data_IF_941860942430
#
_entry.id   IF_941860942430
#
_cell.length_a   1.000
_cell.length_b   1.000
_cell.length_c   1.000
_cell.angle_alpha   90.00
_cell.angle_beta   90.00
_cell.angle_gamma   90.00
#
_symmetry.space_group_name_H-M   'P 1'
#
loop_
_entity.id
_entity.type
_entity.pdbx_description
1 polymer ?
#
# COMPACT_ATOMS: atom_id res chain seq x y z
N UNK A 1 17.62 -2.83 26.39
CA UNK A 1 18.34 -2.68 25.09
C UNK A 1 17.80 -3.16 24.02
N UNK A 2 18.31 -2.42 23.06
CA UNK A 2 17.60 -3.12 21.72
C UNK A 2 17.86 -4.53 21.39
N UNK A 3 18.86 -5.61 22.12
CA UNK A 3 19.19 -7.16 21.41
C UNK A 3 18.43 -7.24 22.35
N UNK A 4 18.25 -7.23 23.71
CA UNK A 4 16.92 -8.08 24.63
C UNK A 4 15.67 -7.89 23.69
N UNK A 5 15.16 -6.89 23.22
CA UNK A 5 14.05 -6.54 22.59
C UNK A 5 13.76 -7.56 21.45
N UNK A 6 14.82 -7.37 20.90
CA UNK A 6 14.62 -8.27 19.72
C UNK A 6 14.75 -9.83 20.27
N UNK A 7 15.61 -9.60 20.75
CA UNK A 7 15.13 -11.63 21.65
C UNK A 7 14.02 -11.89 21.92
N UNK A 8 13.17 -10.82 23.03
CA UNK A 8 12.40 -11.57 23.60
C UNK A 8 10.96 -11.16 22.82
N UNK A 9 10.74 -10.53 21.06
CA UNK A 9 10.14 -10.25 20.01
C UNK A 9 10.14 -11.77 19.36
N UNK A 10 11.22 -12.14 19.29
CA UNK A 10 11.47 -13.68 18.50
C UNK A 10 10.91 -14.71 18.86
N UNK A 11 11.00 -14.91 20.36
CA UNK A 11 10.27 -15.83 21.05
C UNK A 11 9.21 -15.58 21.58
N UNK A 12 8.55 -14.35 21.83
CA UNK A 12 6.90 -14.07 21.77
C UNK A 12 6.41 -15.16 20.54
N UNK A 13 7.10 -15.05 19.27
CA UNK A 13 6.15 -15.15 17.56
C UNK A 13 6.52 -16.37 18.05
N UNK A 14 7.75 -17.34 18.42
CA UNK A 14 8.28 -18.67 18.25
C UNK A 14 7.49 -19.82 19.20
N UNK A 15 7.57 -18.71 20.39
CA UNK A 15 7.06 -19.83 21.67
C UNK A 15 6.38 -19.16 22.59
N UNK A 16 5.39 -18.10 22.63
CA UNK A 16 4.87 -17.51 23.50
C UNK A 16 4.35 -18.04 25.13
N UNK A 17 4.75 -19.01 25.38
CA UNK A 17 4.70 -19.80 26.50
C UNK A 17 6.22 -19.08 27.41
N UNK A 18 7.45 -19.87 26.45
CA UNK A 18 8.30 -19.01 27.12
C UNK A 18 8.48 -18.04 27.11
N UNK A 19 8.60 -17.40 25.83
CA UNK A 19 8.28 -15.66 26.11
C UNK A 19 7.65 -15.03 27.47
N UNK A 20 6.35 -15.63 27.47
CA UNK A 20 5.72 -15.25 28.92
C UNK A 20 6.44 -15.91 29.98
N UNK A 21 7.14 -16.98 30.37
CA UNK A 21 7.76 -17.33 31.63
C UNK A 21 8.84 -16.65 31.80
N UNK A 22 9.56 -16.24 30.75
CA UNK A 22 11.40 -15.74 30.12
C UNK A 22 10.78 -14.21 30.60
N UNK A 23 10.25 -13.45 30.01
CA UNK A 23 10.02 -12.11 29.92
C UNK A 23 8.55 -11.80 30.82
N UNK A 24 7.41 -12.27 31.09
CA UNK A 24 6.10 -11.78 30.76
C UNK A 24 5.27 -11.84 29.92
N UNK A 25 3.87 -10.99 29.94
CA UNK A 25 3.48 -10.70 28.81
C UNK A 25 3.79 -9.50 28.57
N UNK A 26 3.72 -9.57 26.74
CA UNK A 26 4.36 -8.47 26.12
C UNK A 26 3.91 -6.98 26.73
N UNK A 27 2.66 -6.77 27.08
CA UNK A 27 2.11 -5.43 27.68
C UNK A 27 2.57 -4.90 29.02
N UNK A 28 3.68 -5.79 29.37
CA UNK A 28 4.25 -5.41 30.75
C UNK A 28 5.68 -5.77 30.53
N UNK A 29 6.64 -5.67 29.06
CA UNK A 29 7.55 -5.46 28.84
C UNK A 29 8.45 -3.93 29.07
N UNK A 30 9.32 -3.74 29.44
CA UNK A 30 9.65 -2.26 29.87
C UNK A 30 10.65 -2.31 28.49
N UNK A 31 10.30 -1.39 27.96
CA UNK A 31 10.55 -0.54 26.69
C UNK A 31 11.64 1.08 26.97
N UNK A 32 11.71 1.20 28.12
CA UNK A 32 12.13 2.74 28.47
C UNK A 32 13.55 2.55 27.66
N UNK A 33 14.55 1.80 27.77
CA UNK A 33 15.83 1.64 26.99
C UNK A 33 16.07 1.49 25.27
N UNK A 34 15.16 1.57 25.15
CA UNK A 34 14.98 0.68 23.49
C UNK A 34 15.11 1.72 22.71
N UNK A 35 16.07 2.02 21.39
CA UNK A 35 16.17 2.77 21.01
C UNK A 35 16.07 2.43 19.43
N UNK A 36 15.96 1.18 18.99
CA UNK A 36 15.38 0.39 18.04
C UNK A 36 14.40 -0.60 17.76
N UNK A 37 13.00 0.22 16.89
CA UNK A 37 11.68 -0.77 17.00
C UNK A 37 11.58 -1.29 15.60
N UNK A 38 12.68 -1.29 14.70
CA UNK A 38 12.20 -1.40 13.38
C UNK A 38 12.18 -2.98 13.39
N UNK A 39 11.34 -3.22 12.27
CA UNK A 39 10.55 -4.50 11.98
C UNK A 39 9.98 -5.61 13.18
N UNK A 40 10.01 -4.89 14.13
CA UNK A 40 9.62 -6.02 15.44
C UNK A 40 8.29 -6.53 14.96
N UNK A 41 7.25 -6.35 14.59
CA UNK A 41 5.99 -6.41 13.99
C UNK A 41 5.79 -6.69 12.29
N UNK A 42 7.11 -6.78 11.54
CA UNK A 42 7.17 -6.82 10.00
C UNK A 42 6.40 -8.42 9.77
N UNK A 43 5.52 -7.93 9.24
CA UNK A 43 4.42 -9.53 8.33
C UNK A 43 3.60 -9.84 9.25
N UNK A 44 4.02 -9.96 10.81
CA UNK A 44 3.18 -10.56 11.63
C UNK A 44 1.30 -10.26 11.18
N UNK A 45 1.37 -10.98 10.48
CA UNK A 45 -0.51 -10.44 10.01
C UNK A 45 -1.01 -10.64 11.37
N UNK A 46 -1.44 -11.53 11.50
CA UNK A 46 -2.40 -11.33 13.02
C UNK A 46 -2.12 -10.80 14.44
N UNK A 47 -0.95 -10.02 14.56
CA UNK A 47 -0.57 -9.61 15.82
C UNK A 47 -1.42 -8.41 16.23
N UNK A 48 -1.86 -8.39 16.84
CA UNK A 48 -2.68 -7.48 17.76
C UNK A 48 -2.98 -7.28 19.50
N UNK A 49 -1.91 -8.12 19.82
CA UNK A 49 -1.50 -7.91 21.09
C UNK A 49 -1.29 -6.27 22.32
N UNK A 50 -1.78 -6.38 22.89
CA UNK A 50 -1.98 -4.91 23.63
C UNK A 50 -0.04 -4.11 24.32
N UNK A 51 -0.44 -2.68 23.17
CA UNK A 51 1.46 -2.80 23.78
C UNK A 51 1.26 -1.48 23.26
N UNK A 52 0.14 -0.50 24.14
CA UNK A 52 -0.40 0.78 24.42
C UNK A 52 0.53 1.01 25.76
N UNK A 53 1.16 0.31 26.58
CA UNK A 53 1.86 0.98 27.80
C UNK A 53 3.39 0.77 27.40
N UNK A 54 3.35 0.56 26.08
CA UNK A 54 5.27 0.58 26.16
C UNK A 54 5.90 2.08 26.28
N UNK A 55 6.97 2.16 26.91
CA UNK A 55 7.79 3.40 27.22
C UNK A 55 8.82 3.83 25.58
N UNK A 56 8.43 4.79 24.88
CA UNK A 56 9.02 5.16 23.14
C UNK A 56 9.70 6.13 23.48
N UNK A 57 10.09 7.07 24.58
CA UNK A 57 10.68 8.33 24.93
C UNK A 57 12.20 8.09 24.39
N UNK A 58 12.72 6.87 24.39
CA UNK A 58 13.85 7.01 23.59
C UNK A 58 14.20 6.43 22.38
N UNK A 59 13.07 6.16 21.66
CA UNK A 59 13.40 5.40 20.65
C UNK A 59 13.09 6.45 19.53
N UNK A 60 14.30 6.08 18.51
CA UNK A 60 15.09 6.72 17.36
C UNK A 60 14.09 6.70 15.74
N UNK A 61 13.96 5.05 16.01
CA UNK A 61 13.49 4.39 14.64
C UNK A 61 12.69 3.10 15.10
N UNK A 62 11.34 3.79 13.56
CA UNK A 62 10.12 2.57 14.14
C UNK A 62 10.06 2.22 12.56
N UNK A 63 11.26 2.02 11.78
CA UNK A 63 10.80 1.41 10.22
C UNK A 63 9.98 0.54 10.11
N UNK A 64 9.24 0.35 9.66
CA UNK A 64 8.45 -1.03 8.88
C UNK A 64 7.73 -1.54 10.25
N UNK A 65 7.95 -1.27 11.41
CA UNK A 65 7.32 -1.36 12.83
C UNK A 65 6.24 -2.44 12.48
N UNK A 66 5.20 -1.97 12.67
CA UNK A 66 3.77 -3.04 11.51
C UNK A 66 3.62 -3.08 10.31
N UNK A 67 4.47 -2.69 9.12
CA UNK A 67 4.45 -3.48 8.02
C UNK A 67 4.11 -5.15 7.72
N UNK A 68 2.76 -5.02 6.98
CA UNK A 68 2.13 -6.02 7.41
C UNK A 68 1.69 -6.82 7.76
N UNK A 69 1.57 -6.19 9.06
CA UNK A 69 0.45 -6.07 10.50
C UNK A 69 -1.06 -6.03 10.28
N UNK A 70 -1.44 -7.20 9.50
CA UNK A 70 -2.53 -5.95 8.93
C UNK A 70 -4.06 -6.19 9.59
N UNK A 71 -3.91 -7.51 10.97
CA UNK A 71 -4.60 -7.37 11.65
C UNK A 71 -4.35 -6.02 12.90
N UNK A 72 -3.04 -5.18 13.15
CA UNK A 72 -3.06 -4.35 14.11
C UNK A 72 -4.11 -3.15 13.90
N UNK A 73 -4.24 -3.04 15.28
CA UNK A 73 -5.34 -2.07 15.73
C UNK A 73 -5.49 -1.65 16.79
N UNK A 74 -3.85 -1.11 17.65
CA UNK A 74 -3.92 -0.93 19.18
C UNK A 74 -3.66 0.49 19.82
N UNK A 75 -4.49 0.62 20.35
CA UNK A 75 -4.13 2.70 20.78
C UNK A 75 -3.05 3.12 21.46
N UNK A 76 -2.20 3.35 20.27
CA UNK A 76 -0.47 3.59 20.21
C UNK A 76 -0.70 5.40 20.13
N UNK A 77 -1.88 5.96 20.51
CA UNK A 77 -2.02 7.51 20.67
C UNK A 77 -1.07 8.42 21.47
N UNK A 78 -1.03 7.63 22.99
CA UNK A 78 -0.63 7.83 23.72
C UNK A 78 1.58 7.91 23.54
N UNK A 79 1.59 7.25 23.11
CA UNK A 79 3.69 6.96 22.51
C UNK A 79 4.22 8.30 22.48
N UNK A 80 5.15 8.61 23.44
CA UNK A 80 5.99 9.59 22.89
C UNK A 80 6.96 9.51 21.85
N UNK A 81 6.72 9.65 20.41
CA UNK A 81 8.09 9.67 18.91
C UNK A 81 8.54 11.05 18.64
N UNK A 82 8.59 12.40 19.88
CA UNK A 82 9.18 13.23 19.76
C UNK A 82 10.75 12.58 18.88
N UNK A 83 11.49 12.20 19.93
CA UNK A 83 12.65 11.53 19.84
C UNK A 83 12.97 10.97 18.39
N UNK A 84 11.60 10.33 17.68
CA UNK A 84 11.89 9.18 16.59
C UNK A 84 12.31 10.41 15.20
N UNK A 85 13.20 9.49 14.30
CA UNK A 85 12.93 10.07 12.82
C UNK A 85 13.27 9.47 11.86
N UNK A 86 12.70 8.29 11.81
CA UNK A 86 12.55 7.15 10.91
C UNK A 86 11.17 6.47 11.13
N UNK A 87 10.23 6.81 10.49
CA UNK A 87 8.68 5.96 10.52
C UNK A 87 8.39 5.37 8.66
N UNK A 88 9.36 5.25 7.89
CA UNK A 88 9.16 4.85 6.50
C UNK A 88 8.48 3.45 6.64
N UNK A 89 7.49 3.34 6.23
CA UNK A 89 7.07 1.85 5.98
C UNK A 89 5.99 1.36 7.20
N UNK A 90 6.37 2.25 8.83
CA UNK A 90 6.04 2.04 9.51
C UNK A 90 4.59 1.16 9.99
N UNK A 91 3.39 1.46 9.17
CA UNK A 91 2.01 1.03 8.63
C UNK A 91 1.99 0.88 7.11
N UNK A 92 2.84 0.28 6.57
CA UNK A 92 2.48 -0.55 5.37
C UNK A 92 1.71 -1.72 5.30
N UNK A 93 0.53 -1.65 4.79
CA UNK A 93 -0.35 -2.90 4.54
C UNK A 93 -1.08 -3.46 5.67
N UNK A 94 -1.11 -2.33 6.64
CA UNK A 94 -1.44 -2.63 8.29
C UNK A 94 -2.85 -2.06 7.49
N UNK A 95 -4.04 -3.50 6.95
CA UNK A 95 -5.02 -2.77 6.32
C UNK A 95 -6.08 -2.42 7.79
N UNK A 96 -6.04 -3.39 9.06
CA UNK A 96 -6.97 -2.79 9.69
C UNK A 96 -6.97 -1.05 10.97
N UNK A 97 -5.43 -1.16 10.52
CA UNK A 97 -4.99 -0.08 11.76
C UNK A 97 -5.74 1.47 11.41
N UNK A 98 -6.40 1.88 12.22
CA UNK A 98 -7.40 3.67 12.17
C UNK A 98 -7.61 3.74 13.55
N UNK A 99 -6.15 4.05 14.38
CA UNK A 99 -6.51 4.96 15.55
C UNK A 99 -5.47 6.20 15.63
N UNK A 100 -6.33 6.70 16.55
CA UNK A 100 -5.69 8.10 16.69
C UNK A 100 -4.49 8.38 17.36
N UNK A 101 -3.71 8.94 16.10
CA UNK A 101 -1.80 9.34 16.32
C UNK A 101 -2.10 10.83 15.97
N UNK A 102 -2.69 11.56 16.05
CA UNK A 102 -3.05 12.83 15.78
C UNK A 102 -2.20 14.16 16.98
N UNK A 103 -2.03 13.25 18.08
CA UNK A 103 -1.30 14.41 18.95
C UNK A 103 0.06 13.68 18.96
N UNK A 104 1.09 13.37 18.29
CA UNK A 104 2.09 12.52 18.33
C UNK A 104 2.99 13.89 18.18
N UNK A 105 3.86 14.37 18.84
CA UNK A 105 5.03 15.13 18.42
C UNK A 105 5.67 14.46 17.52
N UNK A 106 5.46 15.22 16.25
CA UNK A 106 6.86 14.50 14.86
C UNK A 106 7.49 15.83 14.65
N UNK A 107 8.05 16.39 15.36
CA UNK A 107 9.35 17.51 15.16
C UNK A 107 10.30 17.34 14.53
N UNK A 108 10.67 16.09 15.27
CA UNK A 108 12.36 15.33 15.11
C UNK A 108 11.91 14.23 13.43
N UNK A 109 10.86 14.37 12.94
CA UNK A 109 10.63 12.96 11.76
C UNK A 109 11.26 13.24 10.39
N UNK A 110 11.22 12.78 10.17
CA UNK A 110 12.08 13.06 8.71
C UNK A 110 12.30 11.64 7.88
N UNK A 111 11.61 10.45 8.07
CA UNK A 111 11.51 9.29 6.93
C UNK A 111 9.77 8.74 7.08
N UNK A 112 9.28 9.30 5.96
CA UNK A 112 7.78 9.00 6.21
C UNK A 112 7.64 8.47 5.24
N UNK A 113 8.19 8.01 4.06
CA UNK A 113 7.68 7.15 2.93
C UNK A 113 7.31 5.92 2.79
N UNK A 114 6.30 5.84 2.37
CA UNK A 114 5.22 4.44 2.69
C UNK A 114 4.98 4.46 3.92
N UNK A 115 4.93 4.80 4.52
CA UNK A 115 4.18 5.14 6.16
C UNK A 115 3.01 4.57 6.22
N UNK A 116 1.81 5.06 5.31
CA UNK A 116 0.40 4.04 5.27
C UNK A 116 0.44 3.90 3.96
N UNK A 117 0.94 3.26 3.24
CA UNK A 117 0.99 3.06 1.75
C UNK A 117 -0.06 1.28 2.21
N UNK A 118 -1.17 1.57 1.78
CA UNK A 118 -2.17 0.38 1.80
C UNK A 118 -2.64 0.52 3.21
N UNK A 119 -2.45 0.98 3.43
CA UNK A 119 -3.56 1.02 5.31
C UNK A 119 -4.99 1.39 5.14
N UNK A 120 -5.72 0.56 4.57
CA UNK A 120 -6.61 0.49 3.85
C UNK A 120 -7.72 1.11 4.54
N UNK A 121 -8.26 0.99 6.25
CA UNK A 121 -9.02 1.57 7.10
C UNK A 121 -8.28 2.82 7.57
N UNK A 122 -7.32 3.14 7.11
CA UNK A 122 -6.94 4.60 8.12
C UNK A 122 -7.01 5.29 7.60
N UNK A 123 -7.96 6.63 8.56
CA UNK A 123 -8.68 8.10 8.22
C UNK A 123 -8.93 8.44 9.10
N UNK A 124 -7.67 8.90 10.08
CA UNK A 124 -7.00 9.52 11.45
C UNK A 124 -6.81 11.03 11.26
N UNK A 125 -6.89 11.88 11.92
CA UNK A 125 -6.62 13.34 11.74
C UNK A 125 -4.97 13.32 11.88
N UNK A 126 -4.65 13.79 11.38
CA UNK A 126 -2.62 14.18 11.05
C UNK A 126 -2.31 15.53 11.14
N UNK A 127 -3.45 16.44 10.87
CA UNK A 127 -3.59 17.90 10.53
C UNK A 127 -2.09 18.99 11.35
N UNK A 128 -1.79 18.22 12.80
CA UNK A 128 -1.12 18.78 13.30
C UNK A 128 0.18 18.26 13.49
N UNK A 129 0.59 17.58 12.64
CA UNK A 129 1.92 17.03 12.53
C UNK A 129 2.89 18.27 11.77
N UNK A 130 4.30 17.90 12.60
CA UNK A 130 5.19 19.58 12.23
C UNK A 130 5.86 18.35 10.94
N UNK A 131 5.77 18.71 9.57
CA UNK A 131 6.26 18.00 8.80
C UNK A 131 7.93 18.99 7.96
N UNK A 132 8.23 19.73 8.45
CA UNK A 132 9.33 21.03 7.85
C UNK A 132 10.20 20.26 7.98
N UNK A 133 10.45 19.31 8.66
CA UNK A 133 11.84 18.32 8.44
C UNK A 133 11.67 17.44 7.26
N UNK A 134 10.76 17.01 6.69
CA UNK A 134 10.64 15.90 5.81
C UNK A 134 10.41 16.50 4.40
N UNK A 135 11.42 15.86 3.80
CA UNK A 135 11.67 15.67 2.34
C UNK A 135 11.25 14.71 1.07
N UNK A 136 10.75 13.49 1.77
CA UNK A 136 9.97 12.74 0.50
C UNK A 136 8.71 12.13 1.00
N UNK A 137 7.46 12.54 0.71
CA UNK A 137 6.23 11.88 0.92
C UNK A 137 5.75 11.05 0.27
N UNK A 138 6.58 10.21 -1.04
CA UNK A 138 6.45 8.99 -2.04
C UNK A 138 5.92 8.15 -1.63
N UNK A 139 4.58 7.98 -1.51
CA UNK A 139 3.54 6.99 -1.53
C UNK A 139 3.23 6.56 -0.17
N UNK A 140 3.39 8.01 0.43
CA UNK A 140 2.36 7.54 2.19
C UNK A 140 1.11 7.36 2.14
N UNK A 141 0.77 7.68 1.23
CA UNK A 141 -0.80 7.32 1.32
C UNK A 141 -1.35 6.34 0.14
N UNK A 142 -0.23 5.79 -0.65
CA UNK A 142 -0.82 4.81 -1.62
C UNK A 142 -1.79 3.65 -1.61
N UNK A 143 -2.67 3.43 -1.87
CA UNK A 143 -3.72 2.38 -1.26
C UNK A 143 -4.45 3.02 -0.55
N UNK A 144 -4.18 4.05 0.34
CA UNK A 144 -4.89 4.18 1.37
C UNK A 144 -6.60 4.85 1.34
N UNK A 145 -7.11 3.60 0.98
CA UNK A 145 -8.59 3.56 0.39
C UNK A 145 -9.74 4.68 1.29
N UNK A 146 -9.40 4.70 2.66
CA UNK A 146 -10.30 5.21 3.27
C UNK A 146 -9.81 6.70 3.71
N UNK A 147 -8.65 6.73 3.46
CA UNK A 147 -7.93 8.16 3.88
C UNK A 147 -8.26 9.24 3.16
N UNK A 148 -9.22 10.28 4.38
CA UNK A 148 -9.63 11.88 3.92
C UNK A 148 -9.39 12.62 4.73
N UNK A 149 -8.72 12.96 5.24
CA UNK A 149 -8.16 13.98 6.43
C UNK A 149 -7.46 15.14 6.10
N UNK A 150 -7.83 16.24 6.67
CA UNK A 150 -7.25 17.70 5.99
C UNK A 150 -5.91 17.98 6.69
N UNK A 151 -5.24 17.60 5.22
CA UNK A 151 -3.58 18.41 5.88
C UNK A 151 -3.06 19.45 4.83
N UNK A 152 -4.01 20.87 5.33
CA UNK A 152 -3.48 21.84 5.21
C UNK A 152 -2.24 22.72 6.17
N UNK A 153 -2.17 22.38 6.70
CA UNK A 153 -1.22 23.08 7.35
C UNK A 153 0.32 22.46 7.53
N UNK A 154 0.15 21.13 6.81
CA UNK A 154 1.47 20.73 6.60
C UNK A 154 2.48 21.83 6.00
N UNK A 155 3.81 21.73 6.27
CA UNK A 155 4.57 22.35 5.61
C UNK A 155 5.27 21.42 5.02
N UNK A 156 5.38 21.75 3.32
CA UNK A 156 5.97 20.73 2.64
C UNK A 156 7.06 21.92 1.69
N UNK A 157 7.57 22.84 2.21
CA UNK A 157 8.11 23.64 1.68
C UNK A 157 9.26 23.06 1.34
N UNK A 158 10.28 21.94 1.98
CA UNK A 158 11.59 20.85 1.76
C UNK A 158 11.11 19.93 0.60
N UNK A 159 9.96 19.30 1.16
CA UNK A 159 9.63 17.79 -0.02
C UNK A 159 9.95 17.83 -1.46
N UNK A 160 10.82 16.93 -1.50
CA UNK A 160 11.09 17.04 -3.03
C UNK A 160 10.50 15.98 -4.14
N UNK A 161 9.80 15.14 -3.42
CA UNK A 161 8.65 13.83 -3.99
C UNK A 161 7.22 13.97 -2.89
N UNK A 162 6.92 13.68 -3.90
CA UNK A 162 5.02 13.11 -4.14
C UNK A 162 4.83 12.27 -4.83
N UNK A 163 5.73 11.75 -5.38
CA UNK A 163 5.27 10.62 -6.53
C UNK A 163 4.12 9.54 -5.48
N UNK A 164 3.45 9.41 -5.91
CA UNK A 164 2.25 8.45 -5.92
C UNK A 164 1.73 8.38 -4.80
N UNK A 165 2.00 9.87 -3.73
CA UNK A 165 1.29 9.93 -2.49
C UNK A 165 -0.22 9.73 -2.02
N UNK A 166 -0.90 10.15 -3.06
CA UNK A 166 -2.04 9.35 -2.71
C UNK A 166 -2.96 8.42 -3.90
N UNK A 167 -2.18 7.50 -4.82
CA UNK A 167 -2.34 7.21 -5.78
C UNK A 167 -3.39 5.81 -4.96
N UNK A 168 -4.14 5.47 -5.74
CA UNK A 168 -5.24 4.70 -5.28
C UNK A 168 -6.03 5.13 -3.94
N UNK A 169 -5.97 6.17 -2.84
CA UNK A 169 -6.61 6.87 -1.53
C UNK A 169 -7.90 6.95 -2.65
N UNK A 170 -8.70 6.16 -2.77
CA UNK A 170 -10.64 6.40 -3.07
C UNK A 170 -11.51 7.59 -2.61
N UNK A 171 -11.06 7.29 -1.42
CA UNK A 171 -12.11 8.81 -0.51
C UNK A 171 -11.56 10.22 -0.41
N UNK A 172 -9.59 10.05 -1.41
CA UNK A 172 -9.82 11.60 -0.45
C UNK A 172 -10.02 12.46 -1.82
N UNK A 173 -10.53 13.25 -0.97
CA UNK A 173 -11.23 14.87 -1.46
C UNK A 173 -10.99 16.35 -0.48
N UNK A 174 -9.62 16.23 0.06
CA UNK A 174 -9.40 17.34 0.27
C UNK A 174 -8.30 18.05 -0.34
N UNK A 175 -8.46 19.70 -0.01
CA UNK A 175 -8.19 21.14 -0.77
C UNK A 175 -6.88 21.09 0.17
N UNK A 176 -5.52 21.09 -0.78
CA UNK A 176 -4.13 20.45 -0.58
C UNK A 176 -3.52 22.07 -1.87
N UNK A 177 -4.23 22.78 -2.09
CA UNK A 177 -3.58 23.81 -2.82
C UNK A 177 -2.15 24.67 -1.95
N UNK A 178 -2.37 24.75 -1.18
CA UNK A 178 -1.70 25.28 -0.07
C UNK A 178 0.11 24.97 -0.05
N UNK A 179 -0.18 23.94 -0.30
CA UNK A 179 1.17 22.97 -0.15
C UNK A 179 2.31 24.04 -0.89
N UNK A 180 3.12 23.66 -0.24
CA UNK A 180 4.72 24.23 -1.35
C UNK A 180 4.90 23.47 -2.08
N UNK A 181 5.11 23.41 -3.27
CA UNK A 181 5.32 22.16 -4.63
C UNK A 181 6.57 22.88 -5.27
N UNK A 182 7.17 23.93 -4.98
CA UNK A 182 8.72 24.94 -5.52
C UNK A 182 9.54 23.93 -5.61
N UNK A 183 10.08 22.79 -4.12
CA UNK A 183 11.25 22.25 -4.32
C UNK A 183 11.21 20.39 -4.58
N UNK A 184 9.92 20.54 -5.56
CA UNK A 184 9.33 19.46 -6.07
C UNK A 184 9.71 19.03 -7.51
N UNK A 185 10.39 17.74 -7.24
CA UNK A 185 11.06 16.63 -9.21
C UNK A 185 10.60 15.42 -9.01
N UNK A 186 9.46 15.37 -8.18
CA UNK A 186 8.97 13.82 -8.25
C UNK A 186 7.41 14.02 -8.43
N UNK A 187 6.51 14.40 -8.97
CA UNK A 187 5.04 14.31 -8.53
C UNK A 187 3.90 13.53 -9.65
N UNK A 188 4.97 12.63 -10.15
CA UNK A 188 4.63 11.59 -11.12
C UNK A 188 3.22 10.99 -10.32
N UNK A 189 1.87 10.33 -10.73
CA UNK A 189 0.72 10.01 -10.65
C UNK A 189 0.78 10.07 -9.26
N UNK A 190 0.57 11.48 -8.53
CA UNK A 190 0.05 11.80 -7.17
C UNK A 190 -1.01 11.66 -6.78
N UNK A 191 -2.32 11.63 -7.73
CA UNK A 191 -3.34 11.25 -7.17
C UNK A 191 -3.86 10.16 -8.49
N UNK A 192 -3.16 9.35 -9.00
CA UNK A 192 -3.68 8.22 -9.97
C UNK A 192 -4.67 7.07 -8.95
N UNK A 193 -5.83 6.75 -10.00
CA UNK A 193 -7.04 6.52 -9.27
C UNK A 193 -7.42 7.08 -8.25
N UNK A 194 -7.64 8.11 -7.70
CA UNK A 194 -8.03 8.57 -6.45
C UNK A 194 -9.23 9.20 -6.63
N UNK A 195 -10.44 8.29 -7.27
CA UNK A 195 -11.72 8.73 -7.83
C UNK A 195 -12.75 9.65 -7.39
N UNK A 196 -12.45 9.90 -6.35
CA UNK A 196 -13.27 10.91 -5.42
C UNK A 196 -12.78 12.63 -5.12
N UNK A 197 -11.30 12.54 -5.97
CA UNK A 197 -11.03 14.12 -5.98
C UNK A 197 -12.01 14.80 -7.01
N UNK A 198 -12.85 15.52 -6.65
CA UNK A 198 -13.72 16.55 -6.78
C UNK A 198 -12.91 17.22 -7.87
N UNK A 199 -13.55 18.21 -8.67
CA UNK A 199 -13.44 19.14 -10.13
C UNK A 199 -12.86 20.41 -8.84
N UNK A 200 -13.76 20.46 -8.42
CA UNK A 200 -12.95 21.88 -7.37
C UNK A 200 -12.04 21.94 -6.37
N UNK A 201 -11.46 20.21 -5.99
CA UNK A 201 -10.45 20.47 -5.53
C UNK A 201 -8.87 20.26 -6.88
N UNK A 202 -9.69 19.71 -7.72
CA UNK A 202 -8.38 19.45 -8.94
C UNK A 202 -7.99 21.11 -9.46
N UNK A 203 -9.39 22.14 -9.76
CA UNK A 203 -9.13 23.47 -10.33
C UNK A 203 -7.94 24.26 -8.81
N UNK A 204 -8.53 23.98 -7.75
CA UNK A 204 -7.94 24.77 -6.51
C UNK A 204 -6.62 24.26 -6.86
N UNK A 205 -6.42 23.08 -6.77
CA UNK A 205 -4.77 22.29 -6.82
C UNK A 205 -3.86 22.70 -8.17
N UNK A 206 -4.74 22.53 -9.15
CA UNK A 206 -3.69 23.00 -10.37
C UNK A 206 -3.48 24.42 -10.95
N UNK A 207 -4.59 25.11 -10.07
CA UNK A 207 -4.12 26.83 -9.72
C UNK A 207 -2.64 26.82 -8.88
N UNK A 208 -2.59 25.90 -8.33
CA UNK A 208 -1.23 26.14 -7.29
C UNK A 208 -0.10 25.71 -8.08
N UNK A 209 -0.39 24.39 -8.13
CA UNK A 209 0.57 23.52 -8.18
C UNK A 209 1.37 23.37 -10.09
N UNK A 210 0.51 24.27 -10.91
CA UNK A 210 0.81 24.15 -12.44
C UNK A 210 2.31 25.20 -12.74
N UNK A 211 2.53 25.91 -11.80
CA UNK A 211 3.74 26.28 -12.05
C UNK A 211 4.70 25.52 -11.76
N UNK A 212 4.82 24.47 -11.45
CA UNK A 212 5.84 23.45 -11.31
C UNK A 212 6.40 22.67 -12.44
N UNK A 213 7.28 22.85 -12.96
CA UNK A 213 7.73 21.86 -14.07
C UNK A 213 7.45 20.52 -14.02
N UNK A 214 7.34 20.06 -13.48
CA UNK A 214 6.85 18.38 -12.84
C UNK A 214 5.32 18.25 -12.70
N UNK A 215 4.89 19.05 -12.23
CA UNK A 215 3.09 18.83 -12.61
C UNK A 215 2.53 17.96 -13.60
N UNK A 216 2.07 17.04 -14.10
CA UNK A 216 1.48 16.00 -14.83
C UNK A 216 0.15 15.93 -15.15
N UNK A 217 -0.69 16.76 -14.12
CA UNK A 217 -1.98 16.94 -14.54
C UNK A 217 -2.42 18.15 -15.47
N UNK A 218 -3.03 17.90 -16.72
CA UNK A 218 -4.06 18.85 -17.13
C UNK A 218 -5.30 18.97 -16.83
N UNK A 219 -5.47 19.84 -15.99
CA UNK A 219 -6.85 19.78 -14.98
C UNK A 219 -7.16 21.76 -15.32
N UNK A 220 -6.68 22.09 -15.92
CA UNK A 220 -7.01 23.99 -16.55
C UNK A 220 -8.02 23.73 -16.67
N UNK A 221 -9.01 22.78 -17.51
CA UNK A 221 -10.51 22.81 -17.41
C UNK A 221 -11.63 23.38 -16.03
N UNK A 222 -10.84 22.76 -14.67
CA UNK A 222 -11.59 22.65 -13.46
C UNK A 222 -10.97 24.23 -12.51
N UNK A 223 -10.26 25.15 -12.92
CA UNK A 223 -10.01 26.68 -12.84
C UNK A 223 -11.30 27.17 -13.39
N UNK A 224 -12.21 27.79 -12.67
CA UNK A 224 -13.23 28.85 -12.84
C UNK A 224 -13.17 29.49 -13.91
N UNK A 225 -13.68 29.40 -15.11
CA UNK A 225 -13.51 29.72 -16.45
C UNK A 225 -13.55 29.06 -17.37
N UNK A 226 -13.31 27.80 -18.19
CA UNK A 226 -13.28 26.88 -19.18
C UNK A 226 -14.95 26.20 -19.06
N UNK A 227 -15.78 27.02 -19.86
CA UNK A 227 -17.46 27.00 -19.75
C UNK A 227 -17.71 25.15 -19.93
N UNK A 228 -18.44 24.77 -19.08
CA UNK A 228 -20.19 24.01 -19.67
C UNK A 228 -20.77 24.50 -18.43
N UNK A 229 -21.83 25.85 -19.17
CA UNK A 229 -23.17 25.11 -17.96
C UNK A 229 -24.03 24.54 -18.07
N UNK A 230 -23.63 23.59 -17.62
CA UNK A 230 -25.33 22.67 -17.12
C UNK A 230 -25.90 22.73 -16.01
N UNK A 231 -26.61 23.84 -15.91
CA UNK A 231 -27.59 24.42 -14.66
C UNK A 231 -28.47 23.38 -14.96
N UNK A 232 -28.31 21.93 -14.20
CA UNK A 232 -28.92 21.29 -13.35
C UNK A 232 -30.09 21.97 -12.00
N UNK A 233 -30.68 23.26 -12.10
CA UNK A 233 -31.40 23.84 -10.86
C UNK A 233 -32.40 23.19 -11.08
N UNK A 234 -32.46 22.04 -10.01
CA UNK A 234 -33.63 21.48 -9.68
C UNK A 234 -34.60 22.59 -8.55
N UNK A 235 -35.55 23.40 -9.04
CA UNK A 235 -36.41 24.06 -8.21
C UNK A 235 -37.40 23.12 -7.36
N UNK A 236 -37.31 23.39 -6.14
CA UNK A 236 -38.62 23.50 -5.19
C UNK A 236 -38.73 25.20 -4.24
N UNK A 237 -39.49 26.14 -5.04
CA UNK A 237 -40.06 26.95 -4.14
C UNK A 237 -41.33 26.91 -4.74
N UNK A 238 -42.35 26.61 -4.66
CA UNK A 238 -43.83 26.71 -4.65
C UNK A 238 -43.57 28.29 -3.42
N UNK A 239 -44.54 29.44 -3.95
CA UNK A 239 -45.39 29.80 -5.29
C UNK A 239 -46.38 30.57 -4.80
N UNK A 240 -46.55 32.13 -5.05
CA UNK A 240 -47.96 33.06 -5.01
C UNK A 240 -47.58 33.43 -6.26
N UNK A 241 -48.84 33.47 -6.84
CA UNK A 241 -49.87 34.33 -7.85
C UNK A 241 -49.28 35.12 -8.77
N UNK A 242 -50.11 34.37 -9.98
CA UNK A 242 -50.18 35.34 -11.12
C UNK A 242 -50.84 36.86 -11.10
N UNK A 243 -51.51 37.64 -11.81
CA UNK A 243 -51.87 37.36 -13.64
C UNK A 243 -51.46 38.75 -13.91
N UNK A 244 -50.88 38.49 -15.56
CA UNK A 244 -51.25 39.79 -16.59
C UNK A 244 -50.35 40.45 -17.48
N UNK A 245 -50.83 39.92 -18.71
CA UNK A 245 -51.51 39.87 -20.02
C UNK A 245 -51.03 39.96 -21.46
N UNK A 246 -51.54 38.81 -22.49
CA UNK A 246 -51.70 39.13 -23.96
C UNK A 246 -50.48 39.46 -24.77
N UNK A 247 -51.44 39.24 -25.99
CA UNK A 247 -50.82 39.51 -27.41
C UNK A 247 -49.17 38.25 -27.98
N UNK A 248 -49.73 37.85 -29.23
CA UNK A 248 -50.02 37.51 -30.39
C UNK A 248 -49.31 37.26 -31.30
N UNK A 249 -49.48 35.96 -32.41
CA UNK A 249 -49.18 35.58 -33.51
C UNK A 249 -47.89 35.58 -34.28
N UNK A 250 -47.08 35.20 -34.80
CA UNK A 250 -47.95 33.92 -36.28
C UNK A 250 -46.93 33.27 -36.84
N UNK A 251 -47.62 32.02 -36.91
CA UNK A 251 -47.32 30.55 -38.39
C UNK A 251 -46.33 31.44 -39.19
N UNK A 252 -45.83 30.85 -40.46
CA UNK A 252 -45.55 29.05 -40.73
C UNK A 252 -44.65 28.74 -41.57
N UNK A 253 -44.10 27.65 -42.56
CA UNK A 253 -43.66 26.66 -42.74
C UNK A 253 -42.27 26.14 -43.84
N UNK A 254 -41.39 25.29 -43.82
CA UNK A 254 -40.69 24.23 -44.22
C UNK A 254 -39.68 24.19 -45.35
N UNK A 255 -38.57 23.46 -45.06
CA UNK A 255 -37.70 22.39 -45.65
C UNK A 255 -36.89 22.77 -46.83
N UNK A 256 -36.10 22.25 -46.74
CA UNK A 256 -35.15 21.18 -46.36
C UNK A 256 -33.92 21.06 -46.85
N UNK A 257 -32.56 20.54 -46.28
CA UNK A 257 -31.60 19.70 -46.70
C UNK A 257 -30.33 20.37 -46.63
N UNK A 258 -28.98 19.42 -46.14
CA UNK A 258 -27.50 19.59 -46.14
C UNK A 258 -26.85 18.91 -45.10
N UNK A 259 -26.68 17.64 -45.19
CA UNK A 259 -26.39 16.71 -44.74
C UNK A 259 -24.29 17.23 -44.32
N UNK A 260 -23.94 16.99 -43.21
CA UNK A 260 -22.92 17.16 -42.38
C UNK A 260 -22.74 16.19 -41.55
N UNK A 261 -21.97 15.13 -41.95
CA UNK A 261 -21.60 14.22 -40.61
C UNK A 261 -20.86 14.43 -39.46
N UNK A 262 -20.76 14.68 -38.26
CA UNK A 262 -19.50 14.66 -37.17
C UNK A 262 -20.54 13.52 -36.24
N UNK A 263 -19.48 12.31 -36.28
CA UNK A 263 -19.65 11.19 -35.74
C UNK A 263 -19.44 11.84 -33.91
N UNK A 264 -20.47 12.31 -32.95
CA UNK A 264 -20.49 11.80 -31.67
C UNK A 264 -21.09 10.59 -31.27
N UNK A 265 -20.41 9.49 -30.31
CA UNK A 265 -20.97 9.38 -29.52
C UNK A 265 -20.64 9.90 -27.92
N UNK A 266 -21.39 10.36 -27.53
CA UNK A 266 -23.21 10.03 -26.81
C UNK A 266 -22.57 9.46 -25.42
N UNK A 267 -22.54 9.88 -24.49
CA UNK A 267 -22.84 9.31 -22.94
C UNK A 267 -24.08 9.22 -23.03
N UNK A 268 -24.14 7.57 -22.41
CA UNK A 268 -25.45 7.09 -21.69
C UNK A 268 -25.61 7.08 -20.10
N UNK A 269 -26.68 7.98 -19.87
CA UNK A 269 -27.08 8.31 -18.47
C UNK A 269 -27.72 6.85 -17.42
N UNK A 270 -27.50 6.55 -16.56
CA UNK A 270 -28.26 6.38 -15.33
C UNK A 270 -28.32 4.26 -15.58
N UNK A 271 -27.23 3.62 -15.15
CA UNK A 271 -27.99 2.37 -14.46
C UNK A 271 -27.14 2.25 -12.58
N UNK A 272 -28.64 2.83 -12.23
CA UNK A 272 -28.43 2.38 -10.69
C UNK A 272 -28.76 0.67 -10.33
N UNK A 273 -27.76 0.14 -10.97
CA UNK A 273 -27.42 -1.42 -9.90
C UNK A 273 -26.65 -1.38 -8.68
N UNK A 274 -27.12 -1.91 -7.90
CA UNK A 274 -26.26 -1.88 -6.91
C UNK A 274 -25.12 -2.78 -7.23
N UNK A 275 -23.67 -2.34 -7.45
CA UNK A 275 -22.74 -2.85 -8.00
C UNK A 275 -22.51 -3.41 -6.63
N UNK A 276 -22.51 -4.51 -6.03
CA UNK A 276 -21.70 -5.75 -5.31
C UNK A 276 -20.51 -5.91 -5.80
N UNK A 277 -19.32 -5.03 -5.06
CA UNK A 277 -17.95 -5.88 -5.93
C UNK A 277 -16.72 -6.48 -5.12
N UNK A 278 -16.29 -7.20 -5.38
CA UNK A 278 -15.49 -8.21 -4.84
C UNK A 278 -14.97 -8.47 -3.40
N UNK A 279 -15.29 -9.25 -2.86
CA UNK A 279 -14.23 -9.45 -1.47
C UNK A 279 -12.63 -9.55 -1.59
N UNK A 280 -11.87 -8.67 -1.57
CA UNK A 280 -10.32 -9.57 -1.97
C UNK A 280 -10.21 -10.27 -0.70
N UNK A 281 -10.12 -11.54 -0.91
CA UNK A 281 -9.56 -12.22 0.31
C UNK A 281 -7.91 -12.49 -0.44
N UNK A 282 -7.16 -12.28 0.44
CA UNK A 282 -5.71 -12.60 0.05
C UNK A 282 -5.23 -13.61 1.35
N UNK A 283 -5.55 -15.09 0.78
CA UNK A 283 -5.27 -15.87 1.53
C UNK A 283 -3.84 -16.34 1.69
N UNK A 284 -2.93 -16.31 2.57
CA UNK A 284 -1.62 -15.95 2.89
C UNK A 284 -1.67 -17.60 3.18
N UNK A 285 -1.03 -18.66 2.26
CA UNK A 285 -1.03 -20.23 2.80
C UNK A 285 0.81 -21.02 3.65
N UNK A 286 0.62 -20.70 4.50
CA UNK A 286 2.15 -21.91 4.99
C UNK A 286 1.74 -22.69 4.01
N UNK A 287 3.15 -22.84 3.44
CA UNK A 287 3.71 -24.01 2.69
C UNK A 287 4.27 -25.25 3.75
N UNK A 288 4.42 -25.10 4.99
CA UNK A 288 4.20 -26.03 5.56
C UNK A 288 3.02 -26.59 5.79
N UNK A 289 1.50 -26.20 5.83
CA UNK A 289 0.50 -26.72 6.29
C UNK A 289 -0.22 -27.27 4.76
N UNK A 290 0.32 -27.01 3.49
CA UNK A 290 0.06 -27.26 2.37
C UNK A 290 0.69 -28.58 2.01
N UNK A 291 1.97 -29.16 2.53
CA UNK A 291 2.51 -30.45 2.00
C UNK A 291 3.07 -31.12 3.03
N UNK A 292 2.99 -30.81 4.45
CA UNK A 292 2.61 -31.80 5.85
C UNK A 292 4.03 -31.89 5.92
N UNK A 293 5.00 -31.33 5.48
CA UNK A 293 6.74 -31.73 5.92
C UNK A 293 6.93 -30.79 7.10
N UNK A 294 7.34 -30.78 7.86
CA UNK A 294 7.81 -30.25 8.70
C UNK A 294 9.30 -29.58 8.23
N UNK A 295 9.59 -28.31 8.29
CA UNK A 295 11.16 -27.85 8.20
C UNK A 295 11.47 -27.14 7.32
N UNK A 296 10.49 -26.86 6.11
CA UNK A 296 10.85 -25.68 5.10
C UNK A 296 10.32 -24.67 5.45
N UNK A 297 11.32 -23.36 5.28
CA UNK A 297 11.37 -22.01 5.34
C UNK A 297 11.28 -21.55 3.96
N UNK A 298 10.30 -21.79 3.20
CA UNK A 298 10.09 -20.77 1.49
C UNK A 298 8.56 -20.17 1.79
N UNK A 299 9.12 -18.81 1.92
CA UNK A 299 7.81 -17.95 1.76
C UNK A 299 7.63 -17.83 0.03
N UNK A 300 6.20 -17.94 0.09
CA UNK A 300 5.78 -17.30 -0.95
C UNK A 300 4.27 -16.91 -0.83
N UNK A 301 3.38 -15.87 -1.95
CA UNK A 301 2.41 -15.88 -2.47
C UNK A 301 1.94 -15.87 -3.20
N UNK A 302 0.36 -15.95 -3.55
CA UNK A 302 -0.01 -16.12 -4.80
C UNK A 302 -1.52 -15.68 -4.66
N UNK A 303 -1.44 -14.72 -5.76
CA UNK A 303 -3.15 -14.16 -5.74
C UNK A 303 -3.87 -14.85 -6.97
N UNK A 304 -4.84 -14.90 -7.15
CA UNK A 304 -5.99 -15.23 -8.04
C UNK A 304 -6.62 -13.52 -8.19
N UNK A 305 -6.65 -13.33 -9.54
CA UNK A 305 -7.71 -12.45 -9.90
C UNK A 305 -8.34 -12.94 -10.94
N UNK A 306 -9.54 -13.11 -10.62
CA UNK A 306 -10.39 -12.76 -11.52
C UNK A 306 -11.51 -11.59 -12.32
N UNK A 307 -11.15 -11.34 -13.56
CA UNK A 307 -12.33 -10.93 -14.44
C UNK A 307 -13.46 -11.22 -14.15
N UNK A 308 -14.90 -10.73 -13.63
CA UNK A 308 -15.90 -11.54 -13.68
C UNK A 308 -16.55 -10.58 -15.17
N UNK A 309 -17.34 -11.77 -15.61
CA UNK A 309 -18.08 -11.90 -17.03
C UNK A 309 -19.87 -12.16 -16.27
N UNK A 310 -20.85 -11.65 -16.78
CA UNK A 310 -22.36 -12.26 -15.99
C UNK A 310 -22.69 -13.10 -16.76
N UNK A 311 -22.83 -14.37 -15.99
CA UNK A 311 -23.83 -15.15 -16.55
C UNK A 311 -24.28 -16.31 -15.58
N UNK A 312 -25.26 -16.21 -14.86
CA UNK A 312 -26.53 -16.97 -14.32
C UNK A 312 -26.33 -16.96 -12.67
N UNK A 313 -27.47 -16.61 -11.77
CA UNK A 313 -27.61 -16.35 -10.61
C UNK A 313 -27.97 -17.61 -10.07
N UNK A 314 -27.71 -18.89 -10.65
CA UNK A 314 -28.14 -20.16 -9.51
C UNK A 314 -27.67 -21.19 -9.55
N UNK A 315 -26.44 -20.91 -9.72
CA UNK A 315 -25.24 -22.43 -9.14
C UNK A 315 -24.15 -21.23 -8.66
N UNK A 316 -23.66 -21.96 -7.22
CA UNK A 316 -22.81 -21.53 -7.01
C UNK A 316 -21.30 -22.17 -7.17
N UNK A 317 -20.77 -21.77 -8.01
CA UNK A 317 -19.53 -22.31 -8.80
C UNK A 317 -18.32 -21.89 -7.77
N UNK A 318 -18.37 -21.41 -6.65
CA UNK A 318 -17.65 -21.19 -5.30
C UNK A 318 -16.88 -22.52 -4.85
N UNK A 319 -17.70 -23.76 -4.40
CA UNK A 319 -17.12 -25.23 -4.23
C UNK A 319 -17.02 -25.45 -4.56
N UNK A 320 -16.40 -26.09 -6.24
CA UNK A 320 -16.23 -26.73 -6.82
C UNK A 320 -14.24 -26.21 -7.45
N UNK A 321 -14.66 -24.64 -7.91
CA UNK A 321 -12.89 -24.50 -8.03
C UNK A 321 -12.13 -24.50 -7.19
N UNK A 322 -12.44 -24.36 -6.18
CA UNK A 322 -11.83 -24.22 -4.51
C UNK A 322 -11.27 -25.32 -4.41
N UNK A 323 -11.72 -26.42 -3.87
CA UNK A 323 -11.57 -27.94 -4.49
C UNK A 323 -11.04 -28.33 -5.14
N UNK A 324 -11.42 -27.82 -6.67
CA UNK A 324 -10.37 -28.54 -7.84
C UNK A 324 -8.62 -27.93 -8.12
N UNK A 325 -8.62 -26.79 -7.35
CA UNK A 325 -7.54 -25.80 -7.55
C UNK A 325 -6.47 -26.47 -5.99
N UNK A 326 -7.12 -26.46 -4.93
CA UNK A 326 -6.46 -27.20 -3.80
C UNK A 326 -6.07 -28.50 -4.47
N UNK A 327 -6.92 -29.66 -4.88
CA UNK A 327 -7.07 -30.66 -5.49
C UNK A 327 -5.78 -30.45 -6.77
N UNK A 328 -5.28 -29.59 -7.04
CA UNK A 328 -4.39 -29.77 -8.77
C UNK A 328 -3.19 -29.48 -7.98
N UNK A 329 -3.44 -28.35 -7.33
CA UNK A 329 -2.05 -28.10 -6.31
C UNK A 329 -1.41 -28.97 -5.47
N UNK A 330 -2.30 -29.96 -4.74
CA UNK A 330 -1.84 -31.38 -4.16
C UNK A 330 -1.58 -32.16 -4.67
N UNK A 331 -2.14 -32.19 -5.99
CA UNK A 331 -1.61 -33.23 -7.07
C UNK A 331 -0.36 -32.76 -7.63
N UNK A 332 -0.03 -31.59 -7.85
CA UNK A 332 1.32 -30.99 -8.61
C UNK A 332 2.56 -31.52 -7.39
N UNK A 333 2.25 -31.31 -6.35
CA UNK A 333 3.09 -31.62 -5.44
C UNK A 333 3.57 -33.19 -5.01
N UNK A 334 2.21 -33.72 -5.10
CA UNK A 334 2.66 -35.56 -4.86
C UNK A 334 2.38 -35.95 -6.65
N UNK A 335 2.77 -35.57 -7.66
CA UNK A 335 3.03 -35.93 -8.80
C UNK A 335 4.36 -36.07 -8.59
N UNK A 336 5.39 -34.76 -7.71
CA UNK A 336 6.57 -34.74 -7.68
C UNK A 336 7.51 -35.42 -6.44
N UNK A 337 6.65 -36.79 -5.87
CA UNK A 337 7.30 -37.56 -4.94
C UNK A 337 8.14 -38.36 -5.31
N UNK A 338 9.58 -37.97 -5.25
CA UNK A 338 10.87 -38.71 -4.88
C UNK A 338 12.50 -38.07 -5.45
N UNK A 339 12.22 -36.86 -6.35
CA UNK A 339 13.35 -36.24 -6.68
C UNK A 339 13.43 -35.13 -7.38
N UNK A 340 13.63 -33.79 -6.54
CA UNK A 340 14.53 -32.83 -6.74
C UNK A 340 15.05 -32.12 -4.93
N UNK A 341 16.03 -32.59 -4.63
CA UNK A 341 16.76 -32.78 -3.59
C UNK A 341 18.24 -32.09 -3.73
N UNK A 342 18.32 -31.89 -5.00
CA UNK A 342 20.26 -31.24 -5.37
C UNK A 342 19.66 -30.30 -6.93
N UNK A 343 19.05 -29.23 -7.25
CA UNK A 343 19.05 -28.27 -8.22
C UNK A 343 18.67 -27.01 -7.71
N UNK A 344 18.98 -26.51 -6.90
CA UNK A 344 19.23 -24.96 -6.19
C UNK A 344 20.11 -23.96 -7.23
N UNK A 345 20.18 -24.16 -8.54
CA UNK A 345 19.96 -22.85 -9.63
C UNK A 345 18.80 -23.21 -10.77
N UNK A 346 18.24 -23.18 -11.04
CA UNK A 346 16.79 -22.75 -11.98
C UNK A 346 15.79 -22.52 -11.76
N UNK A 347 15.34 -21.21 -11.02
CA UNK A 347 14.36 -20.56 -10.56
C UNK A 347 14.21 -19.51 -11.43
N UNK A 348 14.88 -19.62 -12.92
CA UNK A 348 14.85 -18.32 -13.83
C UNK A 348 14.22 -18.58 -14.69
N UNK A 349 13.41 -19.79 -14.78
CA UNK A 349 12.59 -19.84 -16.22
C UNK A 349 10.95 -20.27 -16.29
N UNK A 350 10.55 -18.40 -16.21
CA UNK A 350 9.57 -18.05 -16.33
C UNK A 350 8.58 -18.98 -17.57
N UNK A 351 9.34 -19.41 -18.65
CA UNK A 351 8.66 -19.72 -19.66
C UNK A 351 8.13 -21.08 -19.33
N UNK A 352 8.72 -21.93 -18.69
CA UNK A 352 8.23 -23.58 -17.93
C UNK A 352 6.80 -23.60 -17.29
N UNK A 353 6.99 -22.58 -16.48
CA UNK A 353 5.56 -22.03 -15.30
C UNK A 353 4.47 -21.97 -16.29
N UNK A 354 4.60 -20.94 -17.43
CA UNK A 354 4.03 -20.49 -18.41
C UNK A 354 3.31 -20.95 -19.60
N UNK A 355 4.12 -22.07 -19.71
CA UNK A 355 3.72 -23.22 -20.86
C UNK A 355 3.05 -24.40 -19.98
N UNK A 356 2.83 -24.65 -18.72
CA UNK A 356 2.68 -25.58 -17.99
C UNK A 356 0.79 -25.18 -17.78
N UNK A 357 0.96 -23.72 -17.57
CA UNK A 357 -0.37 -22.77 -17.08
C UNK A 357 -1.40 -23.23 -18.25
N UNK A 358 -0.34 -22.57 -19.79
CA UNK A 358 -1.08 -22.58 -21.01
C UNK A 358 -1.65 -24.40 -21.47
N UNK A 359 -0.89 -25.46 -20.96
CA UNK A 359 -0.98 -26.65 -21.27
C UNK A 359 -2.72 -27.28 -20.53
N UNK A 360 -2.14 -26.33 -19.27
CA UNK A 360 -4.05 -26.66 -18.50
C UNK A 360 -4.47 -25.59 -19.02
N UNK A 361 -5.02 -24.81 -19.74
CA UNK A 361 -5.92 -24.20 -20.02
C UNK A 361 -6.36 -23.09 -18.80
N UNK A 362 -5.10 -22.70 -18.20
CA UNK A 362 -5.36 -22.04 -16.90
C UNK A 362 -4.45 -20.81 -17.00
N UNK A 363 -5.42 -19.36 -17.14
CA UNK A 363 -5.33 -17.87 -17.87
C UNK A 363 -5.08 -17.21 -16.39
N UNK A 364 -3.60 -17.21 -15.72
CA UNK A 364 -3.16 -15.99 -14.55
C UNK A 364 -3.61 -15.06 -14.93
N UNK A 365 -4.96 -14.17 -14.83
CA UNK A 365 -4.96 -12.65 -14.88
C UNK A 365 -3.88 -12.44 -13.49
N UNK A 366 -2.99 -11.81 -13.45
CA UNK A 366 -1.78 -11.65 -12.17
C UNK A 366 -0.57 -11.90 -12.53
N UNK A 367 0.47 -11.19 -11.10
CA UNK A 367 2.07 -11.73 -11.03
C UNK A 367 2.44 -12.29 -10.13
N UNK A 368 3.14 -13.36 -10.23
CA UNK A 368 3.57 -14.45 -9.46
C UNK A 368 5.30 -13.59 -9.08
N UNK A 369 5.35 -13.68 -7.72
CA UNK A 369 6.32 -13.03 -6.89
C UNK A 369 6.88 -13.95 -6.22
N UNK A 370 8.59 -14.33 -6.57
CA UNK A 370 9.04 -14.98 -5.42
C UNK A 370 10.53 -13.91 -5.22
N UNK A 371 10.48 -13.81 -3.57
CA UNK A 371 12.00 -13.41 -2.91
C UNK A 371 13.16 -14.67 -2.56
N UNK A 372 13.97 -14.20 -3.00
CA UNK A 372 15.59 -15.36 -2.38
C UNK A 372 15.76 -15.15 -0.96
N UNK A 373 15.04 -15.75 0.12
CA UNK A 373 15.61 -15.24 0.98
C UNK A 373 16.11 -17.05 1.36
N UNK A 374 17.25 -16.74 0.90
CA UNK A 374 18.69 -17.44 1.17
C UNK A 374 19.37 -16.70 1.95
N UNK A 375 19.13 -16.67 3.22
CA UNK A 375 20.31 -16.50 4.22
C UNK A 375 21.64 -16.04 4.51
N UNK A 376 22.42 -15.92 3.17
CA UNK A 376 24.02 -15.63 3.44
C UNK A 376 24.17 -14.78 1.98
N UNK A 377 24.99 -13.35 3.18
CA UNK A 377 25.78 -12.26 2.60
C UNK A 377 26.55 -12.84 1.41
N UNK A 378 26.36 -12.37 0.32
CA UNK A 378 27.44 -12.96 -0.66
C UNK A 378 28.61 -11.99 -0.44
N UNK A 379 28.63 -11.07 0.55
CA UNK A 379 30.08 -10.32 0.97
C UNK A 379 30.25 -9.95 1.94
N UNK A 380 31.06 -10.82 2.58
CA UNK A 380 31.65 -11.21 3.71
C UNK A 380 34.17 -10.96 3.44
N UNK A 381 33.99 -9.72 3.47
CA UNK A 381 35.27 -9.26 3.72
C UNK A 381 36.62 -10.46 4.36
N UNK A 382 35.64 -10.85 5.52
CA UNK A 382 36.53 -11.30 6.91
C UNK A 382 36.76 -13.21 6.98
N UNK A 383 36.66 -13.84 5.56
CA UNK A 383 37.14 -14.93 5.58
C UNK A 383 38.77 -15.33 4.57
N UNK A 384 39.04 -14.05 4.18
CA UNK A 384 40.43 -14.65 3.70
C UNK A 384 41.77 -14.47 4.29
N UNK A 385 41.85 -15.33 5.28
CA UNK A 385 42.98 -16.32 5.85
C UNK A 385 43.26 -17.51 5.67
N UNK A 386 44.25 -17.85 5.16
CA UNK A 386 44.62 -19.70 4.88
C UNK A 386 44.15 -20.44 4.05
N UNK A 387 44.85 -20.27 2.98
CA UNK A 387 45.06 -21.08 1.90
C UNK A 387 46.48 -21.26 1.60
N UNK A 388 47.08 -21.66 2.16
CA UNK A 388 48.74 -22.40 2.10
C UNK A 388 49.12 -22.99 0.64
N UNK A 389 49.87 -22.63 0.07
CA UNK A 389 50.56 -23.57 -1.17
C UNK A 389 51.38 -23.91 -0.74
N UNK A 390 51.76 -25.21 -1.47
CA UNK A 390 52.72 -26.02 -0.97
C UNK A 390 53.75 -26.33 -1.93
N UNK A 391 55.47 -27.04 -1.39
CA UNK A 391 56.17 -27.37 -1.80
C UNK A 391 57.31 -26.15 -2.20
N UNK A 392 58.38 -26.16 -2.17
CA UNK A 392 59.44 -27.18 -1.41
C UNK A 392 60.64 -26.41 -1.15
N UNK A 393 62.16 -27.15 -0.60
CA UNK A 393 62.53 -26.83 0.54
C UNK A 393 64.18 -27.19 0.69
N UNK A 394 64.77 -26.60 1.81
CA UNK A 394 65.65 -26.68 2.46
C UNK A 394 67.19 -25.79 2.22
N UNK A 395 67.78 -25.52 3.55
CA UNK A 395 69.02 -25.17 3.43
C UNK A 395 69.49 -24.22 4.54
N UNK A 396 69.66 -24.78 5.68
CA UNK A 396 70.85 -23.91 6.29
C UNK A 396 71.26 -22.70 7.27
N UNK A 397 71.03 -22.42 8.78
CA UNK A 397 72.41 -21.78 9.22
C UNK A 397 73.11 -20.93 8.96
N UNK A 398 73.21 -19.56 9.23
CA UNK A 398 74.06 -19.18 10.48
C UNK A 398 73.56 -17.62 10.60
N UNK A 399 73.83 -17.34 12.12
CA UNK A 399 74.90 -16.23 12.45
C UNK A 399 75.39 -15.63 11.48
N UNK A 400 75.30 -14.28 11.22
CA UNK A 400 75.48 -12.72 11.74
C UNK A 400 74.68 -11.75 11.75
#
# INVERSE_FOLDING_TARGET
DDSNFQTSLNLWFDNQADANATYGHISDWNTSAVTDMSEAFKLRAAFNDDISGWDTSSVITMNGMFWGASAFNQPIGDWDVSSVKDMKAMFLQAGSFNQDIGNWDTGSLVETANMFYAALSFNQNMGNWHTSAITNMGQMFRGASAFNQNLKDWDTSKVSSFYHIFDGAHSFDQDISVWNVSSAYAMTSMFGNSSSLSDQNKGLIHTSFSTNSTWPYDWSAFVEGGGSTDDGGDHNKTGTQEPGGDDKNTTDPYNPGGDHNTTDPGSDTNDTHPFSIPVFELKVFDLAELTGIEGIKAGGSFALTELYEPADPQKTFFQLEEALFDQNIKEWLVAYDGRVFPLLPEFSDYQKLDQFLHDKQLHPVGHIYFDDHNGSDPYDPSKDQNGTDPHEPGGDDKNT
#
